data_IF_876147322318
#
_entry.id   IF_876147322318
#
_cell.length_a   1.000
_cell.length_b   1.000
_cell.length_c   1.000
_cell.angle_alpha   90.00
_cell.angle_beta   90.00
_cell.angle_gamma   90.00
#
_symmetry.space_group_name_H-M   'P 1'
#
loop_
_entity.id
_entity.type
_entity.pdbx_description
1 polymer ?
#
# COMPACT_ATOMS: atom_id res chain seq x y z
N UNK A 1 34.89 18.06 15.61
CA UNK A 1 35.77 18.90 15.66
C UNK A 1 35.87 20.17 16.77
N UNK A 2 34.44 20.47 17.17
CA UNK A 2 34.46 21.69 18.50
C UNK A 2 35.19 20.81 19.51
N UNK A 3 34.55 19.68 20.28
CA UNK A 3 34.51 19.04 20.85
C UNK A 3 36.01 18.59 21.08
N UNK A 4 36.67 18.02 20.34
CA UNK A 4 38.26 18.34 20.26
C UNK A 4 39.27 18.99 19.84
N UNK A 5 38.54 20.28 20.03
CA UNK A 5 39.21 21.90 19.38
C UNK A 5 40.63 21.40 18.60
N UNK A 6 40.30 20.45 17.20
CA UNK A 6 41.37 20.09 16.46
C UNK A 6 40.70 21.27 15.21
N UNK A 7 41.76 21.71 14.68
CA UNK A 7 42.06 22.27 12.97
C UNK A 7 42.03 21.20 12.24
N UNK A 8 41.42 21.39 10.82
CA UNK A 8 40.99 20.76 9.50
C UNK A 8 42.70 20.33 9.12
N UNK A 9 43.88 20.62 9.55
CA UNK A 9 44.45 20.48 8.72
C UNK A 9 45.23 18.73 9.98
N UNK A 10 45.36 19.23 11.47
CA UNK A 10 45.58 17.98 12.15
C UNK A 10 44.81 17.08 11.94
N UNK A 11 43.40 17.42 11.26
CA UNK A 11 42.48 15.91 11.27
C UNK A 11 42.92 15.58 9.67
N UNK A 12 43.85 16.14 8.59
CA UNK A 12 44.09 15.68 7.55
C UNK A 12 45.44 14.75 8.19
N UNK A 13 46.08 15.42 8.56
CA UNK A 13 47.08 14.89 9.13
C UNK A 13 46.95 13.26 9.69
N UNK A 14 45.95 13.21 10.39
CA UNK A 14 45.92 12.23 11.44
C UNK A 14 44.93 11.05 10.44
N UNK A 15 43.74 11.87 9.17
CA UNK A 15 43.00 10.36 8.75
C UNK A 15 44.11 9.98 7.55
N UNK A 16 44.38 10.66 7.08
CA UNK A 16 45.41 10.75 5.99
C UNK A 16 44.61 11.36 4.44
N UNK A 17 43.57 12.05 5.18
CA UNK A 17 42.97 12.59 4.13
C UNK A 17 43.37 14.00 3.47
N UNK A 18 43.26 14.74 2.29
CA UNK A 18 43.67 15.70 1.67
C UNK A 18 43.30 16.86 2.83
N UNK A 19 43.31 18.22 2.44
CA UNK A 19 43.11 19.40 3.69
C UNK A 19 42.37 19.83 3.49
N UNK A 20 41.96 19.81 1.79
CA UNK A 20 41.05 19.95 0.81
C UNK A 20 39.45 19.15 0.97
N UNK A 21 39.53 18.18 0.95
CA UNK A 21 38.63 16.99 1.58
C UNK A 21 38.01 16.99 2.74
N UNK A 22 38.96 17.25 4.05
CA UNK A 22 38.30 17.19 5.16
C UNK A 22 37.81 19.00 5.24
N UNK A 23 38.11 19.78 4.43
CA UNK A 23 37.39 21.34 4.45
C UNK A 23 35.80 20.75 3.56
N UNK A 24 35.68 20.17 2.93
CA UNK A 24 34.33 19.75 2.21
C UNK A 24 34.03 19.07 3.13
N UNK A 25 34.26 17.93 3.60
CA UNK A 25 33.35 17.14 4.59
C UNK A 25 32.95 18.11 6.11
N UNK A 26 33.61 19.38 5.94
CA UNK A 26 33.47 19.95 7.52
C UNK A 26 31.95 21.54 6.82
N UNK A 27 32.62 21.41 5.46
CA UNK A 27 31.29 22.53 4.97
C UNK A 27 30.11 21.85 4.49
N UNK A 28 30.33 20.62 4.83
CA UNK A 28 28.89 19.60 4.55
C UNK A 28 28.97 19.83 2.71
N UNK A 29 29.87 20.09 1.80
CA UNK A 29 29.37 20.23 0.46
C UNK A 29 29.77 18.63 -0.28
N UNK A 30 30.99 17.95 0.40
CA UNK A 30 31.14 16.65 0.15
C UNK A 30 30.65 15.61 1.48
N UNK A 31 30.14 14.24 0.91
CA UNK A 31 30.37 13.44 1.76
C UNK A 31 31.34 12.71 1.84
N UNK A 32 31.96 11.73 2.64
CA UNK A 32 33.08 10.50 2.50
C UNK A 32 31.73 9.20 1.70
N UNK A 33 32.52 9.20 0.28
CA UNK A 33 31.78 8.46 -0.40
C UNK A 33 31.83 6.85 -0.19
N UNK A 34 33.41 6.57 -0.36
CA UNK A 34 34.03 4.99 0.01
C UNK A 34 33.83 4.50 1.66
N UNK A 35 33.79 3.50 1.80
CA UNK A 35 33.91 2.50 3.07
C UNK A 35 35.19 3.13 3.33
N UNK A 36 36.64 2.90 2.73
CA UNK A 36 38.38 3.57 2.95
C UNK A 36 38.15 5.06 3.51
N UNK A 37 37.48 6.01 3.02
CA UNK A 37 37.51 7.13 3.37
C UNK A 37 36.82 7.38 4.74
N UNK A 38 35.83 6.49 4.61
CA UNK A 38 34.92 6.78 6.35
C UNK A 38 35.83 6.07 6.86
N UNK A 39 36.48 4.91 6.87
CA UNK A 39 37.34 4.28 7.88
C UNK A 39 38.59 5.19 8.52
N UNK A 40 38.96 5.85 7.04
CA UNK A 40 40.25 6.89 7.61
C UNK A 40 39.52 8.19 8.49
N UNK A 41 38.70 8.50 7.99
CA UNK A 41 37.93 9.51 9.17
C UNK A 41 37.69 9.17 10.54
N UNK A 42 37.09 8.15 10.91
CA UNK A 42 36.92 7.53 11.92
C UNK A 42 37.92 7.25 12.93
N UNK A 43 39.11 7.02 12.15
CA UNK A 43 40.71 6.40 12.56
C UNK A 43 41.08 8.08 12.62
N UNK A 44 41.28 8.38 12.14
CA UNK A 44 41.63 9.90 12.49
C UNK A 44 41.33 11.17 13.93
N UNK A 45 39.87 10.83 13.78
CA UNK A 45 39.13 11.44 14.72
C UNK A 45 39.65 10.48 15.94
N UNK A 46 39.67 9.31 16.27
CA UNK A 46 40.00 8.46 17.40
C UNK A 46 41.36 8.98 17.35
N UNK A 47 42.22 8.62 16.87
CA UNK A 47 43.98 9.01 16.97
C UNK A 47 43.81 10.51 17.59
N UNK A 48 43.03 11.15 16.76
CA UNK A 48 42.99 12.64 17.44
C UNK A 48 42.21 12.68 19.13
N UNK A 49 41.77 12.04 19.42
CA UNK A 49 40.66 12.23 20.79
C UNK A 49 41.48 11.39 21.62
N UNK A 50 42.35 9.97 21.79
CA UNK A 50 43.51 9.45 22.02
C UNK A 50 44.36 10.50 22.84
N UNK A 51 45.05 11.39 21.72
CA UNK A 51 45.91 12.10 21.92
C UNK A 51 45.55 13.20 23.16
N UNK A 52 44.84 13.63 23.02
CA UNK A 52 43.90 14.96 23.82
C UNK A 52 43.24 14.38 24.68
N UNK A 53 43.71 13.12 25.38
CA UNK A 53 42.99 12.46 26.59
C UNK A 53 41.44 12.09 26.76
N UNK A 54 40.23 12.01 25.43
CA UNK A 54 39.49 11.96 25.40
C UNK A 54 39.00 10.75 25.24
N UNK A 55 39.44 9.86 26.29
CA UNK A 55 38.82 8.14 26.19
C UNK A 55 37.38 8.15 26.15
N UNK A 56 36.46 8.38 25.73
CA UNK A 56 35.19 8.33 25.49
C UNK A 56 35.43 8.11 23.67
N UNK A 57 36.00 8.66 22.93
CA UNK A 57 36.45 8.48 21.52
C UNK A 57 36.91 7.34 21.45
N UNK A 58 36.42 6.28 21.55
CA UNK A 58 37.04 5.14 20.19
C UNK A 58 37.34 5.11 19.14
N UNK A 59 37.78 3.74 18.54
CA UNK A 59 37.43 4.35 16.85
C UNK A 59 35.83 3.73 16.60
N UNK A 60 35.98 2.40 18.26
CA UNK A 60 34.19 2.21 17.57
C UNK A 60 33.10 3.12 17.94
N UNK A 61 33.49 3.74 18.86
CA UNK A 61 32.20 5.35 19.73
C UNK A 61 31.99 5.91 18.40
N UNK A 62 33.04 6.36 17.91
CA UNK A 62 33.07 7.39 16.53
C UNK A 62 32.22 6.57 15.34
N UNK A 63 32.69 5.58 14.86
CA UNK A 63 32.23 4.83 14.09
C UNK A 63 30.60 4.78 13.92
N UNK A 64 30.01 4.44 15.87
CA UNK A 64 28.93 4.20 16.42
C UNK A 64 27.65 5.75 15.63
N UNK A 65 28.87 6.82 16.03
CA UNK A 65 28.06 8.07 15.73
C UNK A 65 27.62 8.41 14.31
N UNK A 66 28.51 8.05 13.51
CA UNK A 66 28.64 8.08 12.09
C UNK A 66 27.43 6.78 11.49
N UNK A 67 27.44 5.97 12.17
CA UNK A 67 26.30 4.71 12.09
C UNK A 67 25.13 5.61 11.22
N UNK A 68 24.45 6.58 11.77
CA UNK A 68 23.30 7.33 11.03
C UNK A 68 23.53 7.81 10.42
N UNK A 69 24.64 8.57 9.73
CA UNK A 69 24.92 9.03 8.61
C UNK A 69 25.30 8.50 7.58
N UNK A 70 26.02 7.48 7.98
CA UNK A 70 26.68 6.56 7.37
C UNK A 70 26.14 4.89 6.85
N UNK A 71 25.06 4.39 7.72
CA UNK A 71 24.38 3.36 7.26
C UNK A 71 23.26 3.54 5.89
N UNK A 72 23.92 4.30 5.22
CA UNK A 72 23.66 3.89 3.89
C UNK A 72 23.74 2.71 3.02
N UNK A 73 22.63 2.29 3.34
CA UNK A 73 22.27 1.31 2.21
C UNK A 73 22.43 2.20 1.08
N UNK A 74 22.52 1.90 0.02
CA UNK A 74 22.28 2.46 -1.36
C UNK A 74 21.47 3.29 -1.58
N UNK A 75 20.97 4.18 -1.76
CA UNK A 75 19.75 5.20 -2.11
C UNK A 75 18.97 4.21 -3.01
N UNK A 76 17.83 3.98 -2.39
CA UNK A 76 16.77 3.24 -2.93
C UNK A 76 15.90 4.29 -3.94
N UNK A 77 16.19 4.53 -5.24
CA UNK A 77 15.52 5.58 -5.99
C UNK A 77 14.51 5.23 -6.63
N UNK A 78 14.45 3.59 -6.37
CA UNK A 78 12.42 3.03 -6.79
C UNK A 78 11.85 3.09 -5.61
N UNK A 79 12.30 2.97 -4.67
CA UNK A 79 11.96 2.84 -3.30
C UNK A 79 10.65 4.58 -3.04
N UNK A 80 11.86 5.56 -3.75
CA UNK A 80 11.22 7.19 -3.73
C UNK A 80 10.25 7.28 -4.34
N UNK A 81 10.73 6.78 -5.24
CA UNK A 81 9.52 6.36 -6.44
C UNK A 81 8.36 6.30 -5.88
N UNK A 82 8.60 4.86 -5.30
CA UNK A 82 6.73 4.32 -4.85
C UNK A 82 6.43 5.02 -3.94
N UNK A 83 7.33 5.88 -3.08
CA UNK A 83 6.75 6.81 -2.21
C UNK A 83 6.07 7.73 -2.01
N UNK A 84 6.95 8.39 -3.28
CA UNK A 84 6.59 9.70 -3.94
C UNK A 84 5.10 9.69 -4.71
N UNK A 85 5.35 8.30 -5.58
CA UNK A 85 3.88 7.96 -5.91
C UNK A 85 2.65 7.87 -5.07
N UNK A 86 3.01 7.05 -4.09
CA UNK A 86 1.63 7.16 -3.07
C UNK A 86 1.03 8.44 -2.49
N UNK A 87 2.67 9.15 -2.04
CA UNK A 87 1.80 10.77 -1.31
C UNK A 87 1.09 11.84 -2.25
N UNK A 88 1.71 11.44 -3.93
CA UNK A 88 0.90 12.35 -4.85
C UNK A 88 0.05 11.71 -4.93
N UNK A 89 -0.86 10.25 -5.08
CA UNK A 89 -1.92 9.92 -4.51
C UNK A 89 -3.13 10.04 -3.71
N UNK A 90 -2.73 9.89 -2.51
CA UNK A 90 -3.07 9.94 -1.53
C UNK A 90 -3.38 11.34 -0.86
N UNK A 91 -2.73 12.55 -1.37
CA UNK A 91 -2.95 14.01 -0.92
C UNK A 91 -3.25 14.24 -2.54
N UNK A 92 -3.31 13.43 -3.51
CA UNK A 92 -4.24 14.54 -4.58
C UNK A 92 -3.26 15.74 -4.88
N UNK A 93 -1.74 15.39 -4.95
CA UNK A 93 -0.64 16.64 -5.03
C UNK A 93 -0.30 16.68 -6.82
N UNK A 94 -0.14 17.71 -7.00
CA UNK A 94 0.82 17.73 -8.40
C UNK A 94 1.74 17.96 -8.57
N UNK A 95 3.00 18.11 -9.83
CA UNK A 95 3.76 18.29 -9.94
C UNK A 95 4.12 19.66 -9.66
N UNK A 96 3.00 20.51 -10.23
CA UNK A 96 3.00 21.92 -10.72
C UNK A 96 2.62 22.38 -8.81
N UNK A 97 1.99 21.81 -8.19
CA UNK A 97 2.10 22.15 -6.92
C UNK A 97 3.29 21.78 -6.06
N UNK A 98 3.97 20.83 -5.87
CA UNK A 98 5.32 20.70 -5.28
C UNK A 98 6.08 21.48 -6.05
N UNK A 99 6.51 21.66 -7.29
CA UNK A 99 7.20 22.65 -8.12
C UNK A 99 6.89 24.15 -7.86
N UNK A 100 5.94 24.68 -7.60
CA UNK A 100 5.13 25.84 -6.79
C UNK A 100 6.27 26.24 -5.32
N UNK A 101 5.91 24.86 -4.62
CA UNK A 101 6.58 25.00 -3.15
C UNK A 101 7.88 24.59 -2.87
N UNK A 102 8.80 24.08 -3.98
CA UNK A 102 10.12 23.72 -3.90
C UNK A 102 10.70 24.23 -5.09
N UNK A 103 12.21 24.51 -5.18
CA UNK A 103 12.64 25.39 -6.34
C UNK A 103 13.11 24.21 -7.44
N UNK A 104 12.26 23.32 -7.74
CA UNK A 104 12.49 22.04 -8.84
C UNK A 104 11.51 22.34 -9.79
N UNK A 105 11.67 22.10 -11.16
CA UNK A 105 11.17 22.15 -12.37
C UNK A 105 9.90 21.09 -12.37
N UNK A 106 8.61 21.49 -13.11
CA UNK A 106 7.42 20.19 -13.25
C UNK A 106 7.79 19.12 -13.60
N UNK A 107 8.83 19.70 -14.46
CA UNK A 107 9.21 18.72 -15.76
C UNK A 107 10.14 17.67 -15.10
N UNK A 108 11.26 18.16 -14.31
CA UNK A 108 12.10 17.29 -13.53
C UNK A 108 11.37 16.42 -12.55
N UNK A 109 10.33 17.06 -11.86
CA UNK A 109 9.78 15.89 -10.80
C UNK A 109 9.15 15.04 -11.44
N UNK A 110 7.89 15.13 -12.68
CA UNK A 110 7.60 14.08 -13.55
C UNK A 110 8.47 13.22 -13.76
N UNK A 111 10.01 13.36 -14.32
CA UNK A 111 11.04 12.54 -14.51
C UNK A 111 11.49 11.75 -13.97
N UNK A 112 11.71 12.64 -12.35
CA UNK A 112 12.04 11.29 -11.54
C UNK A 112 10.85 10.62 -11.07
N UNK A 113 9.51 10.86 -11.26
CA UNK A 113 8.58 9.96 -10.80
C UNK A 113 8.66 8.70 -11.81
N UNK A 114 8.89 9.43 -13.08
CA UNK A 114 9.10 8.22 -14.17
C UNK A 114 10.35 7.15 -13.92
N UNK A 115 11.22 7.85 -13.08
CA UNK A 115 12.71 6.76 -13.03
C UNK A 115 13.31 7.55 -14.36
N UNK A 116 13.08 8.23 -14.97
CA UNK A 116 13.75 8.73 -16.04
C UNK A 116 14.88 9.56 -16.18
N UNK A 117 15.02 9.94 -14.80
CA UNK A 117 16.08 11.00 -14.15
C UNK A 117 16.32 10.85 -12.51
N UNK A 118 17.76 10.28 -12.33
CA UNK A 118 18.27 10.38 -11.09
C UNK A 118 18.19 11.65 -10.21
N UNK A 119 18.29 11.77 -8.94
CA UNK A 119 18.25 12.78 -8.10
C UNK A 119 20.11 12.99 -7.65
N UNK A 120 20.60 14.39 -8.11
CA UNK A 120 21.60 14.39 -7.37
C UNK A 120 21.84 14.74 -6.22
N UNK A 121 20.88 15.28 -5.44
CA UNK A 121 20.80 15.44 -3.85
C UNK A 121 19.74 14.61 -3.60
N UNK A 122 19.21 13.69 -3.14
CA UNK A 122 18.53 12.68 -2.27
C UNK A 122 18.11 13.36 -1.12
N UNK A 123 18.76 13.41 -0.05
CA UNK A 123 18.44 13.73 0.73
C UNK A 123 18.14 15.74 1.05
N UNK A 124 18.49 16.41 0.37
CA UNK A 124 18.01 18.00 0.37
C UNK A 124 16.22 17.68 -0.54
N UNK A 125 16.21 17.08 -1.64
CA UNK A 125 14.88 16.55 -2.07
C UNK A 125 14.20 15.87 -1.47
N UNK A 126 14.20 14.96 -0.65
CA UNK A 126 13.52 14.06 0.70
C UNK A 126 13.04 15.31 1.47
N UNK A 127 13.97 15.94 2.00
CA UNK A 127 13.38 17.24 3.35
C UNK A 127 12.44 18.42 2.21
N UNK A 128 12.92 18.45 1.09
CA UNK A 128 11.79 19.91 0.60
C UNK A 128 10.10 19.00 0.48
N UNK A 129 10.21 17.90 0.11
CA UNK A 129 8.83 17.09 -0.23
C UNK A 129 8.08 16.86 0.78
N UNK A 130 9.09 16.23 2.25
CA UNK A 130 8.56 16.76 3.65
C UNK A 130 7.74 17.52 4.18
N UNK A 131 8.54 18.54 3.96
CA UNK A 131 7.93 19.80 4.74
C UNK A 131 6.94 20.38 3.20
N UNK A 132 6.77 20.10 2.20
CA UNK A 132 5.85 20.73 1.49
C UNK A 132 4.78 19.74 1.70
N UNK A 133 4.79 18.24 2.12
CA UNK A 133 3.51 17.68 2.66
C UNK A 133 2.87 18.11 3.59
N UNK A 134 3.83 18.38 4.78
CA UNK A 134 3.30 18.66 5.87
C UNK A 134 2.83 19.86 6.05
N UNK A 135 3.05 20.71 5.63
CA UNK A 135 2.19 22.22 5.32
C UNK A 135 1.12 21.79 4.45
N UNK A 136 1.00 20.70 3.93
CA UNK A 136 -0.20 20.69 3.21
C UNK A 136 -1.30 19.49 3.84
N UNK A 137 -0.55 19.31 4.73
CA UNK A 137 -1.31 18.11 5.87
C UNK A 137 -1.76 18.82 6.85
N UNK A 138 -2.64 20.16 6.65
CA UNK A 138 -2.49 20.93 8.08
C UNK A 138 -3.84 20.65 8.88
N UNK A 139 -4.93 20.17 8.03
CA UNK A 139 -5.92 19.40 9.12
C UNK A 139 -5.51 17.99 9.92
N UNK A 140 -6.06 18.04 10.77
CA UNK A 140 -6.21 17.14 11.69
C UNK A 140 -6.38 15.46 11.38
N UNK A 141 -7.17 15.45 10.12
CA UNK A 141 -7.39 14.12 9.26
C UNK A 141 -6.57 13.64 8.35
N UNK A 142 -5.79 14.83 7.63
CA UNK A 142 -4.62 14.61 6.47
C UNK A 142 -4.09 14.36 7.34
N UNK A 143 -3.14 14.74 8.55
CA UNK A 143 -2.15 14.19 9.67
C UNK A 143 -2.02 13.09 10.23
N UNK A 144 -3.18 12.46 10.26
CA UNK A 144 -3.63 11.10 10.88
C UNK A 144 -3.57 10.52 9.66
N UNK A 145 -3.79 10.16 8.26
CA UNK A 145 -3.82 9.58 7.24
C UNK A 145 -2.27 9.61 6.82
N UNK A 146 -1.67 10.85 6.59
CA UNK A 146 -0.21 10.63 6.83
C UNK A 146 0.89 9.79 7.81
N UNK A 147 0.18 10.19 9.03
CA UNK A 147 0.73 8.64 10.31
C UNK A 147 0.20 7.48 10.11
N UNK A 148 -0.71 6.93 9.64
CA UNK A 148 -1.10 6.40 9.52
C UNK A 148 -0.38 5.49 7.89
N UNK A 149 -0.30 6.60 7.02
CA UNK A 149 0.68 6.09 5.52
C UNK A 149 1.62 5.68 5.78
N UNK A 150 2.46 6.04 6.70
CA UNK A 150 3.82 6.49 6.92
C UNK A 150 4.11 5.19 8.57
N UNK A 151 3.05 4.87 8.28
CA UNK A 151 3.25 3.82 9.79
C UNK A 151 4.05 4.84 11.34
N UNK A 152 3.56 6.12 11.71
CA UNK A 152 4.15 6.61 12.65
C UNK A 152 2.51 7.34 13.46
N UNK A 153 1.68 6.81 14.09
CA UNK A 153 0.24 7.19 14.44
C UNK A 153 0.97 7.95 15.87
N UNK A 154 1.76 7.25 16.29
CA UNK A 154 2.78 7.57 17.62
C UNK A 154 2.99 9.34 17.25
N UNK A 155 3.37 9.40 16.32
CA UNK A 155 4.07 11.49 16.15
C UNK A 155 3.18 12.12 15.08
N UNK A 156 1.44 11.79 15.40
CA UNK A 156 0.49 12.10 14.69
C UNK A 156 0.30 13.46 15.06
N UNK A 157 0.61 13.70 16.85
CA UNK A 157 0.13 15.10 17.26
C UNK A 157 1.36 16.16 17.03
N UNK A 158 2.94 15.46 17.10
CA UNK A 158 4.06 15.85 17.42
C UNK A 158 4.73 16.34 15.71
N UNK A 159 4.54 17.46 15.32
CA UNK A 159 4.98 17.80 13.70
C UNK A 159 6.80 17.58 13.98
N UNK A 160 7.33 17.78 14.53
CA UNK A 160 9.00 17.42 13.97
C UNK A 160 8.89 16.20 14.01
N UNK A 161 8.28 14.98 15.05
CA UNK A 161 8.14 13.66 14.91
C UNK A 161 8.11 13.22 13.65
N UNK A 162 6.45 13.79 13.46
CA UNK A 162 6.15 13.24 11.78
C UNK A 162 6.93 13.74 11.08
N UNK A 163 7.40 15.08 10.79
CA UNK A 163 8.96 15.36 9.70
C UNK A 163 9.71 14.02 9.96
N UNK A 164 10.65 13.53 10.94
CA UNK A 164 11.67 13.13 10.83
C UNK A 164 10.84 11.36 10.25
N UNK A 165 9.84 11.14 10.79
CA UNK A 165 9.05 9.78 9.92
C UNK A 165 9.29 10.06 8.75
N UNK A 166 8.76 10.75 8.53
CA UNK A 166 8.38 11.25 6.57
C UNK A 166 9.51 11.12 6.25
N UNK A 167 10.59 11.91 6.83
CA UNK A 167 12.12 11.89 6.06
C UNK A 167 12.69 10.23 5.96
N UNK A 168 12.51 9.25 6.88
CA UNK A 168 12.72 8.08 7.15
C UNK A 168 11.88 7.33 6.15
N UNK A 169 10.88 7.62 6.16
CA UNK A 169 10.07 6.77 4.97
C UNK A 169 10.53 6.92 3.80
N UNK A 170 10.58 8.12 3.38
CA UNK A 170 10.80 8.66 1.88
C UNK A 170 12.34 7.94 1.25
N UNK A 171 12.77 8.53 2.47
CA UNK A 171 14.37 7.75 2.11
C UNK A 171 14.77 6.41 1.94
N UNK A 172 13.86 5.34 2.18
CA UNK A 172 13.99 3.64 1.95
C UNK A 172 14.56 3.70 3.84
N UNK A 173 14.63 4.23 4.53
CA UNK A 173 14.98 3.30 5.52
C UNK A 173 13.95 3.46 6.80
N UNK A 174 12.63 2.66 6.52
CA UNK A 174 11.31 2.70 7.60
C UNK A 174 11.80 1.06 8.29
N UNK A 175 11.84 1.11 9.56
CA UNK A 175 11.49 -0.05 10.17
C UNK A 175 9.85 -0.48 10.22
N UNK A 176 9.31 0.24 10.00
CA UNK A 176 7.79 0.10 9.85
C UNK A 176 7.01 -0.84 8.61
N UNK A 177 7.88 -1.04 7.26
CA UNK A 177 7.34 -1.62 6.56
C UNK A 177 7.13 -3.22 6.72
N UNK A 178 8.03 -3.40 7.26
CA UNK A 178 8.15 -4.82 7.77
C UNK A 178 6.98 -5.10 9.08
N UNK A 179 6.44 -4.53 9.84
CA UNK A 179 5.41 -4.58 10.85
C UNK A 179 4.15 -4.42 10.29
N UNK A 180 4.09 -3.92 9.34
CA UNK A 180 2.44 -3.82 8.89
C UNK A 180 2.40 -5.24 7.89
N UNK A 181 3.02 -5.16 6.67
CA UNK A 181 3.26 -6.62 6.54
C UNK A 181 2.78 -7.87 7.28
N UNK A 182 3.83 -8.37 8.55
CA UNK A 182 4.08 -9.02 9.14
C UNK A 182 2.66 -9.13 9.76
N UNK A 183 2.21 -8.11 10.14
CA UNK A 183 0.56 -7.61 11.01
C UNK A 183 -0.12 -7.94 10.11
N UNK A 184 -0.20 -8.10 9.12
CA UNK A 184 -1.00 -8.23 7.73
C UNK A 184 -1.46 -10.30 7.75
N UNK A 185 -0.21 -10.45 8.08
CA UNK A 185 0.07 -11.87 7.63
C UNK A 185 -0.06 -12.85 8.91
N UNK A 186 0.21 -11.85 9.83
CA UNK A 186 -0.56 -12.75 11.47
C UNK A 186 -1.78 -12.45 11.30
N UNK A 187 -2.51 -11.14 10.55
CA UNK A 187 -4.06 -11.46 11.03
C UNK A 187 -4.79 -12.38 9.90
N UNK A 188 -4.12 -12.44 8.37
CA UNK A 188 -4.45 -13.69 8.22
C UNK A 188 -3.91 -14.91 8.07
N UNK A 189 -3.12 -15.50 9.21
CA UNK A 189 -2.78 -16.73 9.76
C UNK A 189 -3.79 -17.44 10.82
N UNK A 190 -4.18 -16.10 11.23
CA UNK A 190 -5.21 -15.89 12.97
C UNK A 190 -6.96 -15.86 11.91
N UNK A 191 -7.10 -15.89 10.87
CA UNK A 191 -7.99 -15.48 10.41
C UNK A 191 -8.94 -16.94 10.22
N UNK A 192 -9.63 -17.29 10.83
CA UNK A 192 -10.74 -18.53 10.23
C UNK A 192 -11.91 -17.84 10.13
N UNK A 193 -12.54 -18.44 8.60
CA UNK A 193 -13.67 -18.18 7.87
C UNK A 193 -14.58 -18.14 8.81
N UNK A 194 -14.37 -19.67 9.31
CA UNK A 194 -15.86 -20.36 10.13
C UNK A 194 -15.84 -19.44 11.22
N UNK A 195 -15.07 -18.98 12.27
CA UNK A 195 -15.17 -18.51 13.20
C UNK A 195 -15.55 -16.88 12.62
N UNK A 196 -15.25 -16.26 11.60
CA UNK A 196 -15.81 -15.25 11.42
C UNK A 196 -17.10 -14.86 10.65
N UNK A 197 -17.68 -16.32 10.01
CA UNK A 197 -18.87 -16.63 10.06
C UNK A 197 -19.35 -16.53 11.30
N UNK A 198 -19.14 -16.92 11.79
CA UNK A 198 -19.50 -17.33 13.59
C UNK A 198 -20.21 -16.44 14.43
N UNK A 199 -18.72 -15.32 14.11
CA UNK A 199 -18.83 -13.86 15.04
C UNK A 199 -19.69 -12.84 13.81
N UNK A 200 -20.09 -13.29 13.42
CA UNK A 200 -21.27 -12.68 12.59
C UNK A 200 -22.34 -12.97 12.96
N UNK A 201 -23.13 -13.03 14.33
CA UNK A 201 -24.37 -13.57 14.80
C UNK A 201 -25.39 -13.69 13.50
N UNK A 202 -25.30 -14.81 12.70
CA UNK A 202 -26.01 -14.97 11.51
C UNK A 202 -28.08 -14.86 12.07
N UNK A 203 -27.83 -15.71 13.56
CA UNK A 203 -29.37 -15.63 14.12
C UNK A 203 -29.81 -14.35 14.35
N UNK A 204 -28.66 -13.48 14.81
CA UNK A 204 -29.10 -11.94 15.45
C UNK A 204 -29.69 -10.98 13.78
N UNK A 205 -29.24 -11.27 12.87
CA UNK A 205 -29.53 -10.40 11.66
C UNK A 205 -30.95 -11.51 10.86
N UNK A 206 -32.02 -10.71 11.73
CA UNK A 206 -33.38 -11.42 11.34
C UNK A 206 -33.51 -10.80 9.84
N UNK A 207 -33.25 -11.90 9.18
CA UNK A 207 -34.14 -11.82 7.34
C UNK A 207 -35.40 -11.76 7.54
N UNK A 208 -35.81 -9.98 7.17
CA UNK A 208 -36.99 -10.04 7.02
C UNK A 208 -37.85 -10.72 6.77
N UNK A 209 -38.93 -11.46 7.47
CA UNK A 209 -39.81 -12.33 6.86
C UNK A 209 -41.02 -11.75 6.21
N UNK A 210 -40.85 -10.35 6.32
CA UNK A 210 -41.98 -9.98 5.37
C UNK A 210 -41.36 -9.67 3.46
N UNK A 211 -42.54 -9.99 2.87
CA UNK A 211 -41.62 -9.49 1.54
C UNK A 211 -41.18 -8.76 1.11
N UNK A 212 -39.77 -8.64 0.83
CA UNK A 212 -39.60 -7.45 0.60
C UNK A 212 -39.35 -7.24 -0.93
N UNK A 213 -40.36 -6.03 -1.46
CA UNK A 213 -40.28 -5.63 -2.55
C UNK A 213 -39.78 -4.71 -2.88
N UNK A 214 -38.31 -4.49 -3.34
CA UNK A 214 -37.59 -3.55 -3.78
C UNK A 214 -38.12 -3.29 -5.52
N UNK A 215 -38.53 -1.68 -5.32
CA UNK A 215 -39.23 -1.32 -7.00
C UNK A 215 -37.81 -1.49 -7.97
N UNK A 216 -38.79 -1.95 -9.16
CA UNK A 216 -38.18 -2.01 -10.60
C UNK A 216 -37.09 -1.33 -10.77
N UNK A 217 -36.67 -0.26 -10.46
CA UNK A 217 -35.74 0.64 -10.25
C UNK A 217 -35.73 1.70 -9.00
N UNK A 218 -34.59 2.22 -8.64
CA UNK A 218 -34.30 3.02 -7.48
C UNK A 218 -33.27 3.92 -7.48
N UNK A 219 -33.41 4.93 -7.41
CA UNK A 219 -31.77 5.89 -7.70
C UNK A 219 -31.69 6.18 -6.02
N UNK A 220 -30.25 6.53 -6.01
CA UNK A 220 -29.49 6.68 -5.08
C UNK A 220 -28.47 7.88 -5.07
N UNK A 221 -28.38 9.23 -4.20
CA UNK A 221 -27.73 10.15 -4.18
C UNK A 221 -26.45 10.11 -3.20
N UNK A 222 -25.05 10.40 -3.79
CA UNK A 222 -24.18 10.35 -2.28
C UNK A 222 -23.53 9.15 -1.98
N UNK A 223 -22.83 9.59 -1.19
CA UNK A 223 -22.81 8.15 -0.55
C UNK A 223 -22.85 7.04 0.61
N UNK A 224 -24.01 7.71 1.38
CA UNK A 224 -24.48 6.86 1.99
C UNK A 224 -25.88 6.48 1.54
N UNK A 225 -26.30 7.13 0.47
CA UNK A 225 -27.42 6.72 -0.24
C UNK A 225 -26.81 5.64 -1.12
N UNK A 226 -25.18 5.97 -1.66
CA UNK A 226 -24.68 4.52 -2.34
C UNK A 226 -24.49 3.23 -1.44
N UNK A 227 -24.11 3.28 0.06
CA UNK A 227 -24.32 2.46 0.63
C UNK A 227 -25.31 1.21 1.00
N UNK A 228 -26.79 2.37 1.13
CA UNK A 228 -27.92 1.58 1.65
C UNK A 228 -28.09 1.08 -0.23
N UNK A 229 -27.88 1.22 -1.67
CA UNK A 229 -27.75 0.76 -2.59
C UNK A 229 -27.27 -0.49 -2.79
N UNK A 230 -25.75 -0.75 -2.10
CA UNK A 230 -24.88 -1.79 -2.05
C UNK A 230 -25.70 -3.09 -1.56
N UNK A 231 -26.13 -2.56 -0.19
CA UNK A 231 -26.90 -3.42 0.61
C UNK A 231 -28.52 -3.69 0.26
N UNK A 232 -28.90 -3.14 -0.34
CA UNK A 232 -30.43 -3.37 -1.49
C UNK A 232 -30.21 -4.37 -2.44
N UNK A 233 -28.92 -4.04 -3.48
CA UNK A 233 -28.55 -4.92 -4.38
C UNK A 233 -28.03 -6.51 -3.50
N UNK A 234 -27.22 -6.47 -2.29
CA UNK A 234 -27.11 -8.02 -1.99
C UNK A 234 -28.31 -8.45 -1.51
N UNK A 235 -29.25 -7.84 -0.72
CA UNK A 235 -30.34 -8.01 -0.45
C UNK A 235 -31.21 -8.92 -1.70
N UNK A 236 -31.20 -7.93 -2.83
CA UNK A 236 -31.73 -8.66 -4.07
C UNK A 236 -31.29 -9.92 -4.50
N UNK A 237 -29.92 -10.23 -4.58
CA UNK A 237 -28.80 -10.91 -5.12
C UNK A 237 -29.45 -12.07 -4.18
N UNK A 238 -29.20 -12.33 -3.07
CA UNK A 238 -29.48 -13.41 -1.77
C UNK A 238 -30.81 -13.78 -1.47
N UNK A 239 -32.12 -12.59 -2.26
CA UNK A 239 -33.49 -13.22 -1.70
C UNK A 239 -33.81 -13.81 -3.29
N UNK A 240 -33.13 -13.46 -4.42
CA UNK A 240 -33.84 -13.76 -5.89
C UNK A 240 -33.34 -15.30 -6.20
N UNK A 241 -34.00 -15.33 -6.97
CA UNK A 241 -33.98 -17.27 -7.38
C UNK A 241 -32.81 -17.80 -7.66
N UNK A 242 -32.23 -16.49 -9.38
CA UNK A 242 -30.64 -16.82 -9.82
C UNK A 242 -29.41 -17.50 -8.81
N UNK A 243 -28.95 -18.24 -9.88
CA UNK A 243 -27.45 -19.28 -9.23
C UNK A 243 -26.39 -18.17 -10.13
N UNK A 244 -27.06 -17.23 -11.12
CA UNK A 244 -25.69 -16.90 -12.36
C UNK A 244 -24.66 -16.21 -11.44
N UNK A 245 -23.43 -16.35 -11.62
CA UNK A 245 -22.55 -15.46 -11.71
C UNK A 245 -22.23 -14.22 -10.93
N UNK A 246 -22.14 -13.37 -9.98
CA UNK A 246 -22.44 -12.20 -9.46
C UNK A 246 -20.93 -11.66 -9.92
N UNK A 247 -21.62 -10.33 -10.96
CA UNK A 247 -19.92 -9.38 -10.99
C UNK A 247 -19.91 -8.29 -9.99
N UNK A 248 -18.92 -7.86 -9.63
CA UNK A 248 -18.51 -6.88 -8.96
C UNK A 248 -17.38 -6.43 -9.77
N UNK A 249 -17.84 -4.64 -9.79
CA UNK A 249 -16.17 -3.78 -10.12
C UNK A 249 -16.63 -2.49 -9.79
N UNK A 250 -15.56 -2.05 -8.91
CA UNK A 250 -15.95 -0.79 -8.30
C UNK A 250 -14.59 -0.18 -7.89
N UNK A 251 -14.45 1.13 -8.40
CA UNK A 251 -12.76 1.81 -8.15
C UNK A 251 -13.15 3.17 -7.27
N UNK A 252 -14.43 3.08 -6.75
CA UNK A 252 -14.74 4.09 -5.48
C UNK A 252 -13.51 3.79 -4.20
N UNK A 253 -13.72 4.78 -3.93
CA UNK A 253 -12.46 5.00 -2.79
C UNK A 253 -12.89 3.97 -1.61
N UNK A 254 -12.36 3.01 -0.55
CA UNK A 254 -12.24 2.42 -0.17
C UNK A 254 -12.49 2.82 1.47
N UNK A 255 -11.89 3.87 1.65
CA UNK A 255 -11.76 5.24 2.97
C UNK A 255 -12.99 5.35 3.57
N UNK A 256 -13.82 6.01 2.33
CA UNK A 256 -15.20 5.91 2.81
C UNK A 256 -16.15 5.14 2.77
N UNK A 257 -15.34 3.69 2.52
CA UNK A 257 -16.37 2.47 3.26
C UNK A 257 -15.95 2.08 4.49
N UNK A 258 -14.56 2.35 4.55
CA UNK A 258 -14.07 1.36 5.96
C UNK A 258 -14.25 2.40 7.13
N UNK A 259 -14.36 3.61 7.03
CA UNK A 259 -14.84 4.61 8.27
C UNK A 259 -15.87 4.23 8.72
N UNK A 260 -16.97 3.78 7.97
CA UNK A 260 -18.41 2.93 8.74
C UNK A 260 -18.65 1.55 9.02
N UNK A 261 -18.25 0.92 10.02
CA UNK A 261 -18.04 -0.20 10.66
C UNK A 261 -19.43 -1.43 10.73
N UNK A 262 -20.43 -0.43 10.83
CA UNK A 262 -21.38 -1.07 10.45
C UNK A 262 -21.81 -1.19 9.38
N UNK A 263 -21.55 -0.53 8.18
CA UNK A 263 -21.77 -0.84 6.63
C UNK A 263 -20.81 -1.94 6.31
N UNK A 264 -19.18 -1.97 7.00
CA UNK A 264 -18.60 -2.78 6.52
C UNK A 264 -19.35 -4.24 6.70
N UNK A 265 -19.71 -4.51 8.30
CA UNK A 265 -20.60 -5.81 8.81
C UNK A 265 -21.11 -6.28 7.84
N UNK A 266 -22.34 -5.53 7.42
CA UNK A 266 -23.07 -5.97 6.69
C UNK A 266 -22.81 -6.01 5.54
N UNK A 267 -22.00 -5.49 4.71
CA UNK A 267 -21.61 -5.59 3.39
C UNK A 267 -21.28 -7.16 3.54
N UNK A 268 -20.15 -7.39 4.26
CA UNK A 268 -19.34 -8.71 4.37
C UNK A 268 -20.40 -9.76 4.33
N UNK A 269 -21.56 -9.82 5.89
CA UNK A 269 -22.41 -10.65 5.56
C UNK A 269 -23.12 -10.91 4.77
N UNK A 270 -23.15 -9.45 3.68
CA UNK A 270 -24.34 -9.94 2.34
C UNK A 270 -23.37 -11.24 1.83
N UNK A 271 -21.94 -10.63 1.63
CA UNK A 271 -20.90 -11.16 0.92
C UNK A 271 -21.38 -12.48 1.49
N UNK A 272 -21.05 -12.71 2.29
CA UNK A 272 -20.97 -14.26 2.79
C UNK A 272 -22.21 -15.22 2.56
N UNK A 273 -23.23 -14.49 2.85
CA UNK A 273 -24.68 -15.22 2.21
C UNK A 273 -24.58 -15.43 0.87
N UNK A 274 -24.27 -14.42 -0.08
CA UNK A 274 -23.81 -14.81 -1.76
C UNK A 274 -23.82 -16.44 -1.46
N UNK A 275 -22.06 -16.38 -0.94
CA UNK A 275 -21.21 -17.63 -1.07
C UNK A 275 -22.08 -18.45 -0.62
N UNK A 276 -22.41 -18.50 0.59
CA UNK A 276 -23.79 -19.37 1.42
C UNK A 276 -24.84 -20.07 0.20
N UNK A 277 -25.48 -19.20 -0.43
CA UNK A 277 -26.05 -19.56 -1.56
C UNK A 277 -25.36 -20.26 -2.95
N UNK A 278 -24.04 -20.40 -2.61
CA UNK A 278 -23.35 -21.14 -3.74
C UNK A 278 -23.16 -20.25 -4.77
N UNK A 279 -23.14 -19.20 -4.97
CA UNK A 279 -22.97 -17.78 -6.07
C UNK A 279 -21.32 -17.83 -6.04
N UNK A 280 -20.71 -17.65 -7.81
CA UNK A 280 -19.63 -17.84 -7.74
C UNK A 280 -19.54 -15.86 -7.97
N UNK A 281 -18.61 -15.26 -7.35
CA UNK A 281 -18.05 -13.97 -7.66
C UNK A 281 -17.15 -13.70 -8.71
N UNK A 282 -17.38 -13.25 -9.71
CA UNK A 282 -16.36 -12.35 -10.18
C UNK A 282 -15.92 -10.81 -9.76
N UNK A 283 -14.70 -10.50 -9.76
CA UNK A 283 -14.52 -9.18 -8.75
C UNK A 283 -13.34 -9.21 -9.71
N UNK A 284 -13.81 -7.97 -9.62
CA UNK A 284 -12.46 -6.52 -10.36
C UNK A 284 -11.78 -5.76 -9.67
N UNK A 285 -10.89 -5.63 -9.03
CA UNK A 285 -10.31 -4.75 -8.53
C UNK A 285 -9.29 -3.69 -9.45
N UNK A 286 -9.53 -2.31 -8.43
CA UNK A 286 -8.32 -1.44 -8.69
C UNK A 286 -6.98 -1.59 -8.32
N UNK A 287 -5.96 -1.59 -8.80
CA UNK A 287 -4.71 -1.80 -8.59
C UNK A 287 -4.43 -0.79 -8.45
N UNK A 288 -4.25 0.62 -8.56
CA UNK A 288 -4.10 1.93 -8.73
C UNK A 288 -4.66 2.51 -7.47
N UNK A 289 -4.90 2.05 -6.84
CA UNK A 289 -4.88 2.84 -5.44
C UNK A 289 -3.97 2.72 -4.54
N UNK A 290 -4.17 4.52 -3.35
CA UNK A 290 -2.88 4.47 -2.57
C UNK A 290 -2.78 3.12 -2.03
N UNK A 291 -1.64 2.15 -1.35
CA UNK A 291 -1.35 1.32 -1.13
C UNK A 291 -2.35 0.72 0.40
N UNK A 292 -2.58 1.62 1.38
CA UNK A 292 -2.90 1.34 2.48
C UNK A 292 -4.46 1.14 1.77
N UNK A 293 -4.98 1.60 1.05
CA UNK A 293 -6.46 1.39 0.67
C UNK A 293 -6.51 0.02 -0.06
N UNK A 294 -5.22 -0.15 -1.11
CA UNK A 294 -5.25 -1.68 -1.41
C UNK A 294 -4.94 -2.83 -0.25
N UNK A 295 -4.11 -2.35 0.82
CA UNK A 295 -4.14 -3.50 2.07
C UNK A 295 -5.11 -3.65 2.78
N UNK A 296 -6.19 -2.98 2.60
CA UNK A 296 -7.64 -2.60 3.30
C UNK A 296 -8.66 -3.95 2.45
N UNK A 297 -8.74 -3.40 1.15
CA UNK A 297 -9.08 -4.00 0.53
C UNK A 297 -8.42 -5.65 0.48
N UNK A 298 -7.72 -5.76 -0.16
CA UNK A 298 -6.71 -7.49 0.36
C UNK A 298 -6.86 -8.08 1.64
N UNK A 299 -7.02 -7.01 2.97
CA UNK A 299 -7.45 -7.85 4.18
C UNK A 299 -9.04 -8.55 4.04
N UNK A 300 -9.81 -7.93 3.25
CA UNK A 300 -11.62 -8.06 3.43
C UNK A 300 -11.55 -9.44 2.65
N UNK A 301 -10.79 -9.05 1.36
CA UNK A 301 -10.68 -9.97 0.03
C UNK A 301 -10.34 -11.14 0.43
N UNK A 302 -8.96 -11.49 0.90
CA UNK A 302 -8.21 -12.83 0.88
C UNK A 302 -9.11 -14.04 1.49
N UNK A 303 -9.24 -13.64 2.58
CA UNK A 303 -10.30 -14.79 3.02
C UNK A 303 -11.96 -15.13 2.07
N UNK A 304 -12.35 -14.31 1.79
CA UNK A 304 -12.98 -14.70 0.51
C UNK A 304 -12.58 -15.67 -0.28
N UNK A 305 -11.65 -15.27 -0.84
CA UNK A 305 -11.08 -16.27 -2.03
C UNK A 305 -10.69 -17.31 -1.58
N UNK A 306 -10.25 -17.44 -0.11
CA UNK A 306 -9.53 -19.17 0.05
C UNK A 306 -11.24 -19.67 0.27
N UNK A 307 -12.84 -19.37 -0.29
CA UNK A 307 -13.69 -19.97 -0.55
C UNK A 307 -13.58 -20.93 -1.55
N UNK A 308 -13.07 -20.69 -2.66
CA UNK A 308 -13.00 -20.98 -4.33
C UNK A 308 -14.05 -20.25 -5.35
N UNK A 309 -15.23 -19.59 -4.76
CA UNK A 309 -16.58 -19.21 -4.80
C UNK A 309 -15.62 -17.72 -5.71
N UNK A 310 -14.77 -17.22 -5.67
CA UNK A 310 -13.95 -15.73 -6.02
C UNK A 310 -13.02 -15.57 -6.87
N UNK A 311 -13.69 -15.10 -7.88
CA UNK A 311 -12.36 -14.96 -9.11
C UNK A 311 -12.07 -13.66 -9.15
N UNK A 312 -10.54 -13.17 -8.27
CA UNK A 312 -10.19 -12.27 -8.46
C UNK A 312 -9.83 -11.80 -9.83
N UNK A 313 -9.82 -10.40 -10.07
CA UNK A 313 -9.40 -9.87 -11.40
C UNK A 313 -9.13 -8.45 -11.13
N UNK A 314 -8.51 -8.48 -12.29
CA UNK A 314 -8.05 -6.69 -12.50
C UNK A 314 -7.86 -6.21 -14.08
N UNK A 315 -8.00 -4.85 -13.94
CA UNK A 315 -7.87 -4.16 -15.24
C UNK A 315 -6.59 -3.60 -15.08
N UNK A 316 -5.99 -4.04 -16.92
CA UNK A 316 -4.14 -3.27 -16.76
C UNK A 316 -4.35 -1.94 -17.44
N UNK A 317 -3.79 -1.26 -17.74
CA UNK A 317 -4.14 0.38 -17.90
C UNK A 317 -4.42 1.03 -16.91
N UNK A 318 -3.31 2.53 -17.49
CA UNK A 318 -3.91 3.90 -16.59
C UNK A 318 -5.75 4.18 -16.93
N UNK A 319 -6.03 4.05 -15.48
CA UNK A 319 -7.35 4.58 -15.20
C UNK A 319 -7.17 5.85 -15.41
N UNK A 320 -8.65 6.54 -15.95
CA UNK A 320 -8.74 7.92 -15.91
C UNK A 320 -9.37 8.26 -14.00
N UNK A 321 -8.54 9.02 -13.66
CA UNK A 321 -8.58 9.01 -12.25
C UNK A 321 -9.53 10.76 -11.72
N UNK A 322 -10.58 10.76 -13.00
CA UNK A 322 -11.49 11.55 -12.98
C UNK A 322 -13.05 11.34 -12.89
N UNK A 323 -13.38 10.28 -13.17
CA UNK A 323 -13.79 9.44 -12.63
C UNK A 323 -14.03 8.20 -11.74
N UNK A 324 -15.47 7.85 -10.87
CA UNK A 324 -15.25 6.53 -9.96
C UNK A 324 -16.03 6.30 -10.79
N UNK A 325 -16.50 4.85 -10.53
CA UNK A 325 -17.42 3.73 -11.74
C UNK A 325 -17.31 2.94 -10.64
N UNK A 326 -19.08 2.54 -10.72
CA UNK A 326 -19.39 1.29 -9.86
C UNK A 326 -20.16 0.23 -10.85
N UNK A 327 -20.29 -0.83 -10.84
CA UNK A 327 -20.58 -1.63 -11.20
C UNK A 327 -20.86 -3.20 -10.74
N UNK A 328 -22.05 -3.52 -9.89
CA UNK A 328 -22.40 -4.64 -9.51
C UNK A 328 -23.94 -5.19 -10.31
N UNK A 329 -23.34 -6.67 -10.79
CA UNK A 329 -24.73 -7.14 -11.87
C UNK A 329 -24.73 -8.73 -11.07
N UNK A 330 -25.57 -8.82 -10.84
CA UNK A 330 -26.29 -10.42 -10.77
C UNK A 330 -26.99 -10.90 -11.49
N UNK A 331 -27.98 -12.43 -11.12
CA UNK A 331 -29.34 -12.62 -11.75
C UNK A 331 -30.12 -11.92 -11.50
N UNK A 332 -30.27 -10.95 -10.41
CA UNK A 332 -31.71 -10.61 -10.05
C UNK A 332 -31.79 -9.15 -10.28
N UNK A 333 -30.34 -8.62 -10.08
CA UNK A 333 -30.67 -7.10 -9.90
C UNK A 333 -28.79 -6.41 -10.45
N UNK A 334 -28.90 -5.47 -10.70
CA UNK A 334 -27.84 -4.72 -11.14
C UNK A 334 -27.94 -3.38 -10.58
N UNK A 335 -26.58 -3.03 -9.85
CA UNK A 335 -26.35 -1.56 -9.22
C UNK A 335 -24.91 -1.25 -10.20
N UNK A 336 -25.25 0.46 -10.95
CA UNK A 336 -24.63 0.78 -11.77
C UNK A 336 -24.63 2.56 -11.23
N UNK A 337 -23.39 3.11 -10.97
CA UNK A 337 -23.33 4.59 -11.05
C UNK A 337 -21.88 4.90 -10.99
N UNK A 338 -21.87 6.53 -10.70
CA UNK A 338 -20.68 6.64 -11.07
C UNK A 338 -20.49 8.29 -10.29
N UNK A 339 -19.18 9.06 -9.93
CA UNK A 339 -19.20 9.81 -9.12
C UNK A 339 -17.76 10.29 -9.93
N UNK A 340 -17.02 11.68 -9.33
CA UNK A 340 -16.03 12.83 -9.59
C UNK A 340 -14.84 12.38 -8.22
N UNK A 341 -14.13 12.18 -8.50
CA UNK A 341 -13.31 11.66 -7.62
C UNK A 341 -12.62 12.65 -6.95
N UNK A 342 -13.04 12.79 -5.71
CA UNK A 342 -13.15 13.67 -4.72
C UNK A 342 -14.38 14.32 -4.40
N UNK A 343 -15.52 14.10 -5.14
CA UNK A 343 -16.97 14.67 -4.99
C UNK A 343 -17.36 13.88 -4.92
N UNK A 344 -17.15 12.55 -3.98
CA UNK A 344 -18.86 11.57 -3.77
C UNK A 344 -20.12 12.13 -3.53
N UNK A 345 -20.28 12.95 -2.88
CA UNK A 345 -21.27 13.58 -2.32
C UNK A 345 -22.28 13.61 -3.54
N UNK A 346 -21.44 13.91 -4.64
CA UNK A 346 -22.52 14.33 -5.47
C UNK A 346 -23.25 13.12 -6.88
N UNK A 347 -22.36 11.92 -6.97
CA UNK A 347 -22.76 10.71 -7.23
C UNK A 347 -23.90 10.13 -7.24
N UNK A 348 -24.39 9.53 -8.59
CA UNK A 348 -25.56 9.30 -8.63
C UNK A 348 -25.65 7.81 -8.89
N UNK A 349 -26.64 6.70 -8.39
CA UNK A 349 -26.50 5.32 -8.45
C UNK A 349 -28.14 4.67 -8.90
N UNK A 350 -28.08 3.85 -9.51
CA UNK A 350 -29.15 2.92 -10.12
C UNK A 350 -29.14 1.67 -9.69
N UNK A 351 -30.02 1.38 -9.19
CA UNK A 351 -30.77 -0.35 -9.01
C UNK A 351 -31.85 -0.18 -9.83
N UNK A 352 -31.73 -1.49 -10.42
CA UNK A 352 -32.79 -2.07 -11.67
C UNK A 352 -32.33 -3.34 -11.77
N UNK A 353 -34.02 -4.07 -11.37
CA UNK A 353 -34.48 -5.23 -11.70
C UNK A 353 -35.10 -6.13 -12.68
N UNK A 354 -35.59 -4.92 -13.51
CA UNK A 354 -36.07 -5.21 -14.93
C UNK A 354 -35.56 -6.21 -15.75
N UNK A 355 -36.16 -7.02 -16.35
CA UNK A 355 -35.27 -7.98 -17.74
C UNK A 355 -34.31 -7.82 -18.24
N UNK A 356 -35.11 -6.55 -19.28
CA UNK A 356 -34.48 -5.86 -19.98
C UNK A 356 -33.44 -4.97 -19.49
N UNK A 357 -33.27 -3.99 -18.53
CA UNK A 357 -32.10 -3.52 -17.99
C UNK A 357 -31.46 -4.06 -17.45
N UNK A 358 -31.35 -5.26 -16.91
CA UNK A 358 -30.74 -6.19 -16.06
C UNK A 358 -29.78 -7.47 -17.43
N UNK A 359 -30.35 -7.25 -18.60
CA UNK A 359 -29.60 -7.67 -20.17
C UNK A 359 -28.39 -6.63 -20.68
N UNK A 360 -28.94 -5.49 -20.47
CA UNK A 360 -28.04 -4.23 -20.67
C UNK A 360 -26.87 -4.36 -19.64
N UNK A 361 -26.68 -4.45 -18.85
CA UNK A 361 -25.83 -4.85 -17.48
C UNK A 361 -24.97 -6.44 -17.31
N UNK A 362 -25.49 -6.59 -18.00
CA UNK A 362 -24.93 -8.23 -18.02
C UNK A 362 -23.85 -7.98 -18.87
N UNK A 363 -24.37 -7.60 -20.13
CA UNK A 363 -23.60 -7.48 -21.60
C UNK A 363 -22.29 -6.68 -21.20
N UNK A 364 -23.20 -5.53 -20.46
CA UNK A 364 -21.47 -4.11 -20.20
C UNK A 364 -20.85 -5.29 -19.01
N UNK A 365 -20.88 -6.14 -18.14
CA UNK A 365 -20.39 -6.58 -17.01
C UNK A 365 -19.21 -7.68 -18.13
N UNK A 366 -20.19 -8.84 -18.91
CA UNK A 366 -19.44 -9.28 -19.53
C UNK A 366 -18.37 -8.74 -20.60
N UNK A 367 -18.54 -7.38 -21.13
CA UNK A 367 -17.50 -6.80 -22.12
C UNK A 367 -16.42 -6.73 -21.28
N UNK A 368 -16.94 -6.03 -19.77
CA UNK A 368 -15.07 -5.25 -18.89
C UNK A 368 -14.64 -6.84 -19.23
N UNK A 369 -15.45 -7.95 -18.35
CA UNK A 369 -14.87 -9.29 -18.06
C UNK A 369 -14.04 -9.82 -19.11
N UNK A 370 -14.22 -9.68 -20.33
CA UNK A 370 -13.20 -10.00 -21.32
C UNK A 370 -11.49 -9.26 -21.18
N UNK A 371 -11.65 -7.68 -20.74
CA UNK A 371 -11.09 -7.22 -20.84
C UNK A 371 -10.33 -7.38 -19.70
N UNK A 372 -10.33 -7.90 -18.25
CA UNK A 372 -9.94 -8.27 -17.09
C UNK A 372 -8.35 -9.03 -17.27
N UNK A 373 -7.82 -8.97 -16.45
CA UNK A 373 -6.64 -10.12 -16.14
C UNK A 373 -7.34 -10.94 -14.66
N UNK A 374 -6.74 -12.05 -14.63
CA UNK A 374 -7.10 -12.77 -13.24
C UNK A 374 -5.60 -11.95 -12.65
N UNK A 375 -6.17 -11.54 -11.37
CA UNK A 375 -5.51 -11.31 -10.34
C UNK A 375 -4.34 -12.35 -9.25
N UNK A 376 -5.07 -13.59 -9.16
CA UNK A 376 -4.30 -14.45 -8.53
C UNK A 376 -4.96 -15.49 -9.00
N UNK A 377 -3.68 -17.08 -9.28
CA UNK A 377 -4.50 -18.00 -8.69
C UNK A 377 -4.67 -18.99 -8.53
N UNK A 378 -5.89 -19.68 -7.50
CA UNK A 378 -5.75 -19.87 -6.05
C UNK A 378 -5.86 -21.54 -6.38
N UNK A 379 -4.99 -22.13 -6.02
CA UNK A 379 -5.16 -23.94 -5.88
C UNK A 379 -5.48 -23.90 -4.53
N UNK A 380 -6.28 -24.96 -4.39
CA UNK A 380 -6.37 -26.19 -3.12
C UNK A 380 -5.66 -27.77 -3.41
N UNK A 381 -6.41 -28.35 -2.39
CA UNK A 381 -5.94 -29.59 -2.21
C UNK A 381 -6.04 -30.54 -3.60
N UNK A 382 -7.34 -30.29 -3.77
CA UNK A 382 -7.85 -31.15 -5.59
C UNK A 382 -7.14 -30.57 -6.50
N UNK A 383 -6.42 -29.44 -6.52
CA UNK A 383 -5.94 -29.14 -7.23
C UNK A 383 -3.96 -29.62 -7.48
N UNK A 384 -3.79 -30.11 -6.49
CA UNK A 384 -2.22 -30.26 -5.90
C UNK A 384 -1.49 -30.33 -7.38
N UNK A 385 -2.38 -31.32 -8.55
CA UNK A 385 -1.34 -31.41 -9.82
C UNK A 385 -1.07 -30.10 -10.64
N UNK A 386 -1.92 -29.37 -10.77
CA UNK A 386 -1.86 -28.07 -11.49
C UNK A 386 -1.01 -26.90 -10.42
N UNK A 387 -1.01 -27.01 -9.38
CA UNK A 387 0.27 -26.13 -8.25
C UNK A 387 1.48 -26.79 -9.16
N UNK A 388 1.45 -28.23 -8.97
CA UNK A 388 2.93 -28.80 -9.42
C UNK A 388 3.75 -28.40 -10.90
N UNK A 389 2.23 -28.40 -11.74
CA UNK A 389 2.71 -27.78 -13.30
C UNK A 389 3.07 -26.51 -12.99
N UNK A 390 2.37 -25.61 -12.70
CA UNK A 390 2.55 -24.43 -12.04
C UNK A 390 4.34 -24.02 -11.50
N UNK A 391 4.39 -24.57 -10.60
CA UNK A 391 5.60 -24.77 -9.78
C UNK A 391 6.92 -25.27 -10.61
N UNK A 392 6.88 -25.98 -11.44
CA UNK A 392 7.95 -26.61 -12.45
C UNK A 392 8.07 -25.74 -13.60
N UNK A 393 7.06 -24.99 -14.24
CA UNK A 393 6.75 -23.89 -14.99
C UNK A 393 7.49 -22.69 -14.97
N UNK A 394 7.45 -22.43 -13.45
CA UNK A 394 8.12 -21.01 -12.53
C UNK A 394 9.21 -20.91 -12.27
N UNK A 395 9.64 -22.28 -12.32
CA UNK A 395 11.32 -22.85 -12.08
C UNK A 395 12.16 -22.51 -13.12
N UNK A 396 11.20 -22.91 -14.36
CA UNK A 396 12.23 -22.84 -15.58
C UNK A 396 12.16 -21.42 -15.68
N UNK A 397 11.41 -20.12 -15.64
CA UNK A 397 11.38 -18.96 -15.96
C UNK A 397 12.63 -18.37 -15.23
N UNK A 398 12.97 -17.48 -15.71
CA UNK A 398 14.37 -16.72 -15.71
C UNK A 398 13.28 -15.20 -14.82
N UNK A 399 14.10 -14.85 -13.81
CA UNK A 399 13.10 -13.50 -12.98
C UNK A 399 13.43 -13.43 -11.56
N UNK A 400 12.61 -11.74 -11.08
CA UNK A 400 12.75 -11.91 -9.17
C UNK A 400 11.88 -12.85 -8.86
N UNK A 401 11.62 -13.23 -8.12
CA UNK A 401 10.04 -14.00 -7.69
C UNK A 401 10.49 -13.99 -5.62
N UNK A 402 9.19 -13.48 -5.56
CA UNK A 402 8.57 -12.75 -3.91
C UNK A 402 7.81 -14.27 -3.41
N UNK A 403 8.19 -14.79 -2.24
CA UNK A 403 7.38 -15.84 -2.15
C UNK A 403 6.94 -15.65 -0.67
N UNK A 404 5.81 -15.71 -0.15
CA UNK A 404 4.86 -15.44 1.21
C UNK A 404 4.77 -16.83 1.85
N UNK A 405 5.09 -17.20 3.43
CA UNK A 405 4.71 -18.58 3.34
C UNK A 405 4.38 -18.59 5.00
N UNK A 406 3.70 -19.06 5.09
CA UNK A 406 3.11 -19.48 6.31
C UNK A 406 4.07 -20.28 7.35
N UNK A 407 5.23 -20.95 6.65
CA UNK A 407 5.43 -21.96 7.31
C UNK A 407 7.19 -21.88 6.12
N UNK A 408 8.11 -21.97 7.31
CA UNK A 408 9.34 -22.30 6.12
C UNK A 408 9.77 -23.23 5.47
N UNK A 409 9.71 -23.16 4.01
CA UNK A 409 9.84 -24.36 3.22
C UNK A 409 11.12 -24.69 3.25
N UNK A 410 11.21 -26.26 2.86
CA UNK A 410 12.56 -26.81 2.85
C UNK A 410 13.22 -26.33 1.91
N UNK A 411 13.29 -25.81 0.95
CA UNK A 411 14.11 -24.83 0.03
C UNK A 411 15.08 -23.41 0.92
N UNK A 412 14.55 -23.03 1.92
CA UNK A 412 14.33 -22.28 2.89
C UNK A 412 15.41 -22.70 3.80
N UNK A 413 15.85 -23.89 4.02
CA UNK A 413 16.98 -24.87 4.83
C UNK A 413 17.91 -24.87 4.13
N UNK A 414 18.87 -24.76 5.12
CA UNK A 414 20.25 -25.17 5.12
C UNK A 414 20.81 -26.63 4.65
N UNK A 415 21.65 -26.83 3.48
CA UNK A 415 21.99 -28.35 3.20
C UNK A 415 22.27 -29.08 4.60
N UNK A 416 22.65 -28.56 5.43
CA UNK A 416 23.41 -28.99 6.58
C UNK A 416 21.81 -29.71 7.86
N UNK A 417 20.84 -28.46 7.46
CA UNK A 417 19.65 -29.13 8.48
C UNK A 417 18.99 -30.15 7.23
N UNK A 418 18.57 -30.01 5.98
CA UNK A 418 18.42 -31.05 5.05
C UNK A 418 19.07 -32.32 5.36
N UNK A 419 20.09 -32.58 5.30
CA UNK A 419 20.94 -33.84 5.63
C UNK A 419 20.34 -34.25 7.20
N UNK A 420 20.09 -33.44 7.95
CA UNK A 420 19.68 -34.29 9.64
C UNK A 420 18.20 -34.61 9.49
N UNK A 421 17.54 -34.28 8.48
CA UNK A 421 16.12 -34.54 8.68
C UNK A 421 16.28 -36.08 7.98
#
# INVERSE_FOLDING_TARGET
MEQLKCSGRELSEASGLSAATVSRYRSGERKPESDLERAKLVRGIALLAAARGVPSLTEEAVAASFRPFFSGGSFDAEHLRNNLNCLFTTFSISNSDLARSTNYDASYLSRIRSGQRRLADPDRFISAVAGFVLRRCDRTSDRRVLAELIGAEEAEQEEEALSQCLIRWLGGRSAAQSGDVSSFLKRLDEFDLNEYIRTIHFDALKVPSSPFQLPLHKTYYGLEEMKTGELDFLKATVLGESLDPVFLCSDMPMDDMAEDREFKKKYLFGLAMMLKKGLHLDVVHNLDRPFHELMLGLEGWIPLYMTGQVSPHYLKGVQNNIYCHFLNVSGSAALSGECIAGAHRQGRYELVKGREALRYFRDRAAAIRKKTLPLADIYREEQAAALRAFLLADAQTTGPRSRLLAATSLGTLSESSLRAM
#
